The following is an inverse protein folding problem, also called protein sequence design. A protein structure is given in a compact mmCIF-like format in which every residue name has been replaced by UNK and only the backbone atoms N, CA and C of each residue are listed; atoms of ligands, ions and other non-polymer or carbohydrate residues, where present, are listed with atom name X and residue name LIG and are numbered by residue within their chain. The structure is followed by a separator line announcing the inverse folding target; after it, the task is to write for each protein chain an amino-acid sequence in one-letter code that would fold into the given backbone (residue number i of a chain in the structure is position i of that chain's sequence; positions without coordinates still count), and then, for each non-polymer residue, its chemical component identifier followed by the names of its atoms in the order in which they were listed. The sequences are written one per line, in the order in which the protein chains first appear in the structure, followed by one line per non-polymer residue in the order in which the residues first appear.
data_IF_872667546376
#
_entry.id   IF_872667546376
#
_cell.length_a   1.000
_cell.length_b   1.000
_cell.length_c   1.000
_cell.angle_alpha   90.00
_cell.angle_beta   90.00
_cell.angle_gamma   90.00
#
_symmetry.space_group_name_H-M   'P 1'
#
loop_
_entity.id
_entity.type
_entity.pdbx_description
1 polymer ?
#
# COMPACT_ATOMS: atom_id res chain seq x y z
N UNK A 1 3.76 9.65 11.09
CA UNK A 1 2.74 8.98 11.64
C UNK A 1 2.97 7.60 10.68
N UNK A 2 2.07 6.06 11.35
CA UNK A 2 2.00 5.37 10.70
C UNK A 2 0.55 5.28 9.38
N UNK A 3 0.45 4.84 7.94
CA UNK A 3 -0.28 5.27 7.73
C UNK A 3 -1.93 4.25 8.09
N UNK A 4 -3.01 4.44 7.72
CA UNK A 4 -4.20 3.59 8.29
C UNK A 4 -4.11 2.27 7.44
N UNK A 5 -5.01 1.45 7.83
CA UNK A 5 -5.16 0.19 7.10
C UNK A 5 -5.62 0.17 5.52
N UNK A 6 -6.85 1.29 5.82
CA UNK A 6 -6.71 1.22 4.84
C UNK A 6 -6.74 2.84 4.33
N UNK A 7 -6.28 2.36 2.47
CA UNK A 7 -5.13 3.83 2.17
C UNK A 7 -6.00 4.12 0.70
N UNK A 8 -6.06 5.38 0.12
CA UNK A 8 -6.81 5.95 -0.75
C UNK A 8 -5.68 6.76 -1.39
N UNK A 9 -5.22 6.12 -3.06
CA UNK A 9 -4.01 6.25 -3.92
C UNK A 9 -4.44 7.52 -3.99
N UNK A 10 -3.37 8.46 -4.14
CA UNK A 10 -3.40 10.40 -4.62
C UNK A 10 -3.07 10.01 -6.18
N UNK A 11 -2.44 11.36 -6.48
CA UNK A 11 -2.07 11.35 -8.02
C UNK A 11 -0.80 11.06 -8.18
N UNK A 12 -0.44 10.78 -8.95
CA UNK A 12 0.98 10.26 -8.90
C UNK A 12 1.56 8.96 -8.34
N UNK A 13 0.93 8.49 -7.88
CA UNK A 13 1.26 7.51 -6.32
C UNK A 13 1.23 6.25 -7.23
N UNK A 14 2.36 5.72 -6.72
CA UNK A 14 2.31 3.88 -7.44
C UNK A 14 2.23 3.01 -6.07
N UNK A 15 1.78 1.61 -6.36
CA UNK A 15 2.18 0.84 -5.07
C UNK A 15 3.13 0.24 -4.26
N UNK A 16 4.49 0.87 -5.35
CA UNK A 16 6.04 0.99 -4.29
C UNK A 16 6.40 2.32 -3.81
N UNK A 17 6.30 3.33 -4.38
CA UNK A 17 6.12 4.51 -3.09
C UNK A 17 5.10 4.59 -2.15
N UNK A 18 3.78 4.00 -2.29
CA UNK A 18 2.94 4.26 -1.00
C UNK A 18 3.17 3.09 -0.21
N UNK A 19 4.01 1.42 -0.65
CA UNK A 19 4.68 0.74 0.35
C UNK A 19 5.72 1.11 1.30
N UNK A 20 6.93 2.09 0.23
CA UNK A 20 8.04 2.34 0.80
C UNK A 20 7.50 3.53 2.06
N UNK A 21 6.39 4.66 1.37
CA UNK A 21 5.89 5.52 2.81
C UNK A 21 5.35 4.75 3.54
N UNK A 22 5.11 3.61 3.86
CA UNK A 22 4.01 3.15 5.20
C UNK A 22 4.51 2.15 5.45
N UNK A 23 5.21 1.38 4.85
CA UNK A 23 6.65 0.43 5.46
C UNK A 23 5.85 -1.05 5.46
N UNK A 24 5.13 -1.24 4.37
CA UNK A 24 5.01 -2.48 3.85
C UNK A 24 5.13 -2.59 2.73
N UNK A 25 6.44 -3.89 2.69
CA UNK A 25 6.58 -4.27 1.58
C UNK A 25 6.31 -5.25 1.01
N UNK A 26 4.80 -5.77 1.90
CA UNK A 26 4.24 -7.08 1.58
C UNK A 26 2.72 -6.41 0.94
N UNK A 27 2.68 -5.42 0.07
CA UNK A 27 1.27 -4.72 -0.12
C UNK A 27 0.62 -5.17 -1.22
N UNK A 28 1.25 -6.14 -2.40
CA UNK A 28 0.55 -6.79 -2.88
C UNK A 28 -0.15 -8.53 -2.74
N UNK A 29 0.48 -8.66 -1.75
CA UNK A 29 -0.45 -10.02 -0.71
C UNK A 29 -1.66 -9.58 0.04
N UNK A 30 -2.18 -8.45 -0.17
CA UNK A 30 -3.24 -7.90 0.40
C UNK A 30 -4.47 -7.29 -0.37
N UNK A 31 -3.43 -6.89 -1.69
CA UNK A 31 -4.16 -6.05 -2.69
C UNK A 31 -4.10 -7.66 -3.96
N UNK A 32 -4.68 -8.43 -4.00
CA UNK A 32 -4.90 -9.67 -5.38
C UNK A 32 -5.88 -9.27 -6.31
N UNK A 33 -6.39 -8.09 -6.08
CA UNK A 33 -7.28 -6.88 -7.25
C UNK A 33 -6.42 -6.27 -7.92
N UNK A 34 -4.78 -6.13 -7.77
CA UNK A 34 -3.81 -5.30 -8.79
C UNK A 34 -2.55 -6.02 -9.35
N UNK A 35 -2.88 -6.10 -10.37
CA UNK A 35 -2.23 -7.45 -11.08
C UNK A 35 -1.31 -7.05 -12.15
N UNK A 36 -1.51 -5.25 -12.51
CA UNK A 36 -0.36 -5.04 -13.72
C UNK A 36 -0.41 -3.16 -12.67
N UNK A 37 0.55 -2.73 -13.17
CA UNK A 37 1.16 -1.08 -12.40
C UNK A 37 -0.23 -0.51 -13.04
N UNK A 38 -0.29 -0.48 -14.13
CA UNK A 38 -1.51 0.22 -13.96
C UNK A 38 -3.09 0.61 -13.64
N UNK A 39 -3.43 -0.50 -13.06
CA UNK A 39 -4.66 -1.06 -12.07
C UNK A 39 -4.82 0.36 -10.94
N UNK A 40 -3.67 0.62 -10.83
CA UNK A 40 -2.75 1.51 -9.64
C UNK A 40 -3.48 3.28 -10.09
N UNK A 41 -4.47 3.58 -9.61
CA UNK A 41 -4.62 4.99 -10.07
C UNK A 41 -5.25 5.53 -9.12
N UNK A 42 -5.49 7.44 -8.76
CA UNK A 42 -5.99 8.44 -7.97
C UNK A 42 -7.63 7.62 -7.58
N UNK A 43 -7.53 7.32 -6.28
CA UNK A 43 -9.19 6.92 -5.52
C UNK A 43 -9.41 6.04 -5.31
N UNK A 44 -8.09 4.85 -6.03
CA UNK A 44 -8.09 3.18 -5.55
C UNK A 44 -8.28 3.31 -3.73
N UNK A 45 -8.75 1.96 -3.67
CA UNK A 45 -8.68 2.11 -2.04
C UNK A 45 -7.85 0.69 -1.98
N UNK A 46 -6.61 0.72 -1.40
CA UNK A 46 -5.78 -0.57 -1.29
C UNK A 46 -5.57 -0.66 0.35
N UNK A 47 -5.37 -1.80 0.56
CA UNK A 47 -5.27 -2.27 2.41
C UNK A 47 -3.34 -2.55 2.28
N UNK A 48 -3.01 -1.56 3.85
CA UNK A 48 -1.74 -1.02 4.04
C UNK A 48 -1.68 -2.22 5.80
N UNK A 49 -0.67 -3.40 5.63
CA UNK A 49 -0.29 -3.82 6.79
C UNK A 49 0.77 -4.41 6.44
N UNK A 50 1.75 -2.67 7.63
CA UNK A 50 3.26 -2.97 7.92
C UNK A 50 3.40 -4.34 8.57
N UNK A 51 4.49 -4.79 8.30
CA UNK A 51 4.86 -5.76 9.25
C UNK A 51 4.87 -5.14 10.74
N UNK A 52 4.73 -6.13 11.50
CA UNK A 52 4.34 -5.96 13.19
C UNK A 52 6.07 -5.46 13.48
N UNK A 53 6.30 -4.16 13.58
CA UNK A 53 7.64 -4.44 14.32
C UNK A 53 7.52 -5.42 15.50
N UNK A 54 8.70 -6.25 15.24
CA UNK A 54 8.46 -6.93 16.52
C UNK A 54 9.50 -6.10 17.44
N UNK A 55 8.86 -6.36 18.73
CA UNK A 55 8.27 -6.01 19.59
C UNK A 55 9.39 -6.98 20.15
N UNK A 56 10.93 -6.58 20.33
CA UNK A 56 12.20 -7.03 20.73
C UNK A 56 11.83 -6.20 22.60
#
# INVERSE_FOLDING_TARGET
RPCEEIYVVGEGETLHSISDKCGDPYILEQNPHVHDPDDVFPGLVIRITPPRPQLN
#
